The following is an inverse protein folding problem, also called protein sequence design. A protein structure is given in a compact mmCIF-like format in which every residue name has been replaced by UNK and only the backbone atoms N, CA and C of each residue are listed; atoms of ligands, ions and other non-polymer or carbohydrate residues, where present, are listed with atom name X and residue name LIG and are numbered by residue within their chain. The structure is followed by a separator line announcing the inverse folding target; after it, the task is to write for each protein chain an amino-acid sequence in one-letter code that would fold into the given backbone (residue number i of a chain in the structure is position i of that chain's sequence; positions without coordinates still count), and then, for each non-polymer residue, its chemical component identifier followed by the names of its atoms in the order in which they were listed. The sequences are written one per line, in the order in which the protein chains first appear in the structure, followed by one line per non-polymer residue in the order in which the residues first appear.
data_IF_845159803693
#
_entry.id   IF_845159803693
#
_cell.length_a   1.000
_cell.length_b   1.000
_cell.length_c   1.000
_cell.angle_alpha   90.00
_cell.angle_beta   90.00
_cell.angle_gamma   90.00
#
_symmetry.space_group_name_H-M   'P 1'
#
loop_
_entity.id
_entity.type
_entity.pdbx_description
1 polymer ?
#
# COMPACT_ATOMS: atom_id res chain seq x y z
N UNK A 1 -31.42 23.95 0.58
CA UNK A 1 -30.27 22.81 0.30
C UNK A 1 -28.75 23.55 0.05
N UNK A 2 -27.83 22.69 1.45
CA UNK A 2 -26.36 22.95 0.92
C UNK A 2 -26.08 22.40 -0.16
N UNK A 3 -25.66 23.13 -1.40
CA UNK A 3 -25.20 22.22 -2.09
C UNK A 3 -23.53 21.72 -1.74
N UNK A 4 -23.20 19.96 -2.04
CA UNK A 4 -21.88 19.71 -1.24
C UNK A 4 -20.73 20.61 -2.15
N UNK A 5 -19.84 21.35 -1.58
CA UNK A 5 -18.69 21.82 -2.37
C UNK A 5 -17.86 20.93 -3.34
N UNK A 6 -17.40 20.45 -4.41
CA UNK A 6 -16.71 19.29 -4.75
C UNK A 6 -15.49 19.12 -4.29
N UNK A 7 -15.17 17.89 -3.84
CA UNK A 7 -13.89 17.64 -3.17
C UNK A 7 -12.67 18.14 -4.03
N UNK A 8 -11.56 18.63 -3.12
CA UNK A 8 -10.85 19.48 -4.20
C UNK A 8 -9.77 18.07 -4.07
N UNK A 9 -8.94 18.05 -4.73
CA UNK A 9 -7.62 16.45 -4.65
C UNK A 9 -6.91 16.77 -4.03
N UNK A 10 -6.65 17.97 -3.20
CA UNK A 10 -6.22 18.06 -2.20
C UNK A 10 -6.81 17.87 -0.95
N UNK A 11 -7.96 17.65 -1.04
CA UNK A 11 -8.75 16.92 0.16
C UNK A 11 -9.01 15.63 0.12
N UNK A 12 -8.64 14.97 -1.00
CA UNK A 12 -8.93 13.34 -1.47
C UNK A 12 -7.69 12.53 -0.72
N UNK A 13 -8.11 11.42 0.05
CA UNK A 13 -7.42 10.54 0.76
C UNK A 13 -6.07 9.92 -0.79
N UNK A 14 -4.87 9.95 0.35
CA UNK A 14 -3.56 9.25 -1.03
C UNK A 14 -3.65 8.14 -0.86
N UNK A 15 -3.60 7.76 -2.12
CA UNK A 15 -3.61 6.25 -1.56
C UNK A 15 -1.69 6.35 -2.95
N UNK A 16 -0.85 5.50 -2.03
CA UNK A 16 0.50 5.55 -2.54
C UNK A 16 0.73 4.34 -3.20
N UNK A 17 0.58 3.90 -4.25
CA UNK A 17 0.79 2.46 -4.99
C UNK A 17 2.50 2.75 -5.81
N UNK A 18 3.29 1.40 -5.18
CA UNK A 18 4.09 1.32 -5.65
C UNK A 18 4.50 -0.12 -6.36
N UNK A 19 5.05 -0.06 -7.15
CA UNK A 19 4.53 -1.35 -8.63
C UNK A 19 5.66 -0.61 -9.63
N UNK A 20 6.83 -1.93 -10.19
CA UNK A 20 7.50 -1.58 -11.20
C UNK A 20 6.78 -1.79 -12.35
N UNK A 21 5.66 -2.21 -12.88
CA UNK A 21 4.82 -2.06 -13.82
C UNK A 21 4.03 -1.48 -13.89
N UNK A 22 4.29 -0.62 -15.00
CA UNK A 22 3.41 0.65 -15.61
C UNK A 22 2.22 0.45 -15.82
N UNK A 23 1.63 -0.65 -16.58
CA UNK A 23 0.60 -1.51 -16.79
C UNK A 23 -0.24 -1.44 -15.58
N UNK A 24 0.23 -2.03 -14.58
CA UNK A 24 -0.57 -1.90 -13.07
C UNK A 24 -0.50 -0.59 -12.73
N UNK A 25 0.47 0.39 -12.57
CA UNK A 25 0.16 1.95 -11.99
C UNK A 25 -0.51 1.98 -12.43
N UNK A 26 -1.02 2.74 -13.84
CA UNK A 26 -2.11 3.16 -14.17
C UNK A 26 -3.74 2.44 -14.54
N UNK A 27 -3.78 1.28 -13.95
CA UNK A 27 -4.76 0.52 -13.73
C UNK A 27 -5.19 0.75 -12.27
N UNK A 28 -4.43 0.37 -11.44
CA UNK A 28 -4.94 1.29 -9.93
C UNK A 28 -4.65 2.25 -9.76
N UNK A 29 -4.01 3.37 -10.49
CA UNK A 29 -4.20 5.27 -10.46
C UNK A 29 -5.62 5.38 -11.17
N UNK A 30 -5.92 4.81 -11.83
CA UNK A 30 -7.37 5.12 -12.84
C UNK A 30 -8.80 4.35 -11.54
N UNK A 31 -8.33 3.17 -11.01
CA UNK A 31 -9.50 2.37 -9.80
C UNK A 31 -9.41 3.35 -8.70
N UNK A 32 -8.72 4.14 -8.43
CA UNK A 32 -8.64 5.12 -6.85
C UNK A 32 -8.74 6.33 -7.31
N UNK A 33 -8.51 6.34 -8.70
CA UNK A 33 -9.03 8.36 -8.91
C UNK A 33 -10.61 8.23 -9.22
N UNK A 34 -10.95 7.51 -9.77
CA UNK A 34 -12.44 7.40 -10.17
C UNK A 34 -13.14 6.74 -9.20
N UNK A 35 -12.69 6.83 -7.80
CA UNK A 35 -13.10 6.35 -6.81
C UNK A 35 -13.22 7.04 -5.62
N UNK A 36 -12.70 8.25 -5.86
CA UNK A 36 -12.77 9.57 -5.21
C UNK A 36 -11.23 9.57 -4.28
N UNK A 37 -10.70 8.70 -4.72
CA UNK A 37 -8.79 9.19 -4.16
C UNK A 37 -8.22 9.69 -4.76
N UNK A 38 -6.69 10.07 -4.06
CA UNK A 38 -5.92 10.83 -4.34
C UNK A 38 -4.65 9.92 -5.05
N UNK A 39 -4.42 9.38 -6.16
CA UNK A 39 -3.52 7.95 -6.40
C UNK A 39 -2.02 8.83 -6.34
N UNK A 40 -0.88 7.96 -6.22
CA UNK A 40 0.52 8.67 -6.26
C UNK A 40 1.14 7.67 -6.43
N UNK A 41 1.32 7.18 -7.72
CA UNK A 41 2.23 6.00 -8.55
C UNK A 41 3.57 5.98 -8.11
N UNK A 42 4.44 5.10 -8.13
CA UNK A 42 6.15 5.39 -8.28
C UNK A 42 6.61 3.46 -8.21
N UNK A 43 7.71 3.40 -8.79
CA UNK A 43 7.79 2.69 -9.50
C UNK A 43 8.91 1.22 -8.51
N UNK A 44 9.51 1.85 -7.41
CA UNK A 44 10.46 1.31 -6.63
C UNK A 44 10.09 1.63 -5.55
N UNK A 45 11.19 0.79 -4.25
CA UNK A 45 10.96 0.89 -3.24
C UNK A 45 11.47 2.49 -2.42
N UNK A 46 12.84 2.63 -3.22
CA UNK A 46 13.44 4.19 -2.64
C UNK A 46 12.24 5.08 -3.06
N UNK A 47 11.71 5.32 -3.99
CA UNK A 47 10.58 6.33 -4.39
C UNK A 47 9.53 6.52 -3.50
N UNK A 48 9.31 4.72 -3.40
CA UNK A 48 8.02 4.98 -3.02
C UNK A 48 8.25 4.78 -0.83
N UNK A 49 9.42 4.85 -0.45
CA UNK A 49 9.91 5.59 1.05
C UNK A 49 9.48 7.01 1.18
N UNK A 50 10.24 7.41 0.01
CA UNK A 50 10.53 8.86 0.13
C UNK A 50 9.01 9.96 -0.07
N UNK A 51 8.28 9.35 -0.81
CA UNK A 51 7.10 9.44 -0.91
C UNK A 51 5.82 9.28 -0.21
N UNK A 52 6.27 7.93 1.09
CA UNK A 52 5.44 7.57 1.80
C UNK A 52 5.97 8.81 2.87
N UNK A 53 6.90 9.45 3.52
CA UNK A 53 7.46 10.07 4.44
C UNK A 53 6.99 11.59 3.48
N UNK A 54 7.32 12.09 2.52
CA UNK A 54 6.72 13.14 2.64
C UNK A 54 4.98 13.39 2.39
N UNK A 55 4.24 12.38 2.12
CA UNK A 55 2.90 12.50 1.89
C UNK A 55 1.83 12.27 2.90
N UNK A 56 2.49 10.92 3.61
CA UNK A 56 1.60 10.20 4.97
C UNK A 56 0.74 9.58 4.17
N UNK A 57 0.40 9.02 3.05
CA UNK A 57 -0.67 8.44 2.42
C UNK A 57 -1.41 7.86 3.93
N UNK A 58 -2.91 7.74 3.33
CA UNK A 58 -3.77 6.69 3.70
C UNK A 58 -3.97 5.31 3.72
N UNK A 59 -3.34 5.50 2.90
CA UNK A 59 -2.95 3.44 2.70
C UNK A 59 -1.73 3.21 1.25
N UNK A 60 -0.82 2.30 1.32
CA UNK A 60 0.37 1.96 0.94
C UNK A 60 -0.35 0.81 0.29
N UNK A 61 -0.87 0.65 -1.11
CA UNK A 61 -0.60 -0.83 -1.88
C UNK A 61 1.29 -0.46 -2.96
N UNK A 62 1.65 -2.09 -2.26
CA UNK A 62 3.08 -2.84 -2.26
C UNK A 62 3.40 -3.84 -3.22
N UNK A 63 3.71 -3.83 -4.48
CA UNK A 63 4.27 -4.93 -4.87
C UNK A 63 5.65 -5.57 -4.00
N UNK A 64 5.80 -6.98 -3.83
CA UNK A 64 6.65 -7.40 -3.18
C UNK A 64 7.92 -7.59 -4.03
N UNK A 65 7.36 -8.08 -5.43
CA UNK A 65 8.36 -8.61 -6.28
C UNK A 65 8.81 -6.90 -7.46
N UNK A 66 10.03 -6.46 -7.08
CA UNK A 66 10.07 -5.44 -7.62
C UNK A 66 12.04 -5.95 -7.62
N UNK A 67 12.70 -5.23 -8.74
CA UNK A 67 13.66 -5.38 -9.26
C UNK A 67 14.60 -4.38 -7.88
N UNK A 68 15.94 -4.98 -7.18
CA UNK A 68 16.45 -3.86 -6.38
C UNK A 68 15.80 -3.25 -5.36
N UNK A 69 15.92 -2.66 -4.97
CA UNK A 69 15.02 -2.28 -3.66
C UNK A 69 13.42 -2.96 -4.03
N UNK A 70 13.75 -4.31 -3.44
CA UNK A 70 12.40 -4.91 -3.62
C UNK A 70 11.19 -4.41 -2.23
N UNK A 71 9.85 -4.94 -2.65
CA UNK A 71 8.63 -4.45 -2.01
C UNK A 71 9.29 -5.00 -0.42
N UNK A 72 9.69 -6.15 -0.19
CA UNK A 72 9.57 -6.77 0.56
C UNK A 72 10.73 -5.98 1.50
N UNK A 73 11.49 -5.65 0.84
CA UNK A 73 12.99 -4.76 1.75
C UNK A 73 11.81 -3.42 2.40
N UNK A 74 11.44 -2.46 1.18
CA UNK A 74 9.98 -1.19 1.60
C UNK A 74 9.49 -1.47 2.57
N UNK A 75 9.07 -3.28 2.65
CA UNK A 75 7.62 -3.33 3.60
C UNK A 75 8.65 -2.73 5.30
N UNK A 76 10.00 -3.78 5.30
CA UNK A 76 10.38 -3.85 6.54
C UNK A 76 10.95 -2.54 6.73
N UNK A 77 11.64 -1.57 6.12
CA UNK A 77 11.81 -0.06 6.38
C UNK A 77 10.42 0.58 6.98
N UNK A 78 9.29 0.31 6.03
CA UNK A 78 8.61 0.68 6.72
C UNK A 78 7.74 0.92 7.82
N UNK A 79 7.37 -0.43 8.58
CA UNK A 79 7.67 -1.26 10.00
C UNK A 79 8.70 -0.81 10.75
N UNK A 80 9.88 -0.42 10.32
CA UNK A 80 10.82 -0.12 11.22
C UNK A 80 10.77 0.96 11.53
N UNK A 81 10.12 2.35 10.63
CA UNK A 81 9.83 3.43 11.10
C UNK A 81 8.71 3.48 12.23
N UNK A 82 9.41 5.11 13.28
CA UNK A 82 7.88 4.90 14.13
C UNK A 82 6.69 5.88 13.55
N UNK A 83 6.84 6.37 12.75
CA UNK A 83 5.79 7.19 12.38
C UNK A 83 5.43 6.51 10.94
N UNK A 84 5.85 6.08 9.59
CA UNK A 84 5.29 5.22 8.91
C UNK A 84 4.61 3.82 9.02
N UNK A 85 5.26 2.88 10.23
CA UNK A 85 4.82 1.75 10.68
C UNK A 85 3.41 1.79 10.72
N UNK A 86 2.42 3.13 10.86
CA UNK A 86 1.19 3.30 10.78
C UNK A 86 0.25 2.97 10.12
N UNK A 87 0.88 3.18 8.91
CA UNK A 87 0.34 3.22 7.62
C UNK A 87 -0.08 1.95 7.11
N UNK A 88 -0.99 1.76 6.95
CA UNK A 88 -1.49 0.39 6.70
C UNK A 88 -1.33 0.31 5.17
N UNK A 89 -0.60 -1.19 4.92
CA UNK A 89 -0.29 -1.68 3.82
C UNK A 89 -1.26 -2.74 3.11
N UNK A 90 -1.35 -2.87 1.57
CA UNK A 90 -1.81 -3.55 1.28
C UNK A 90 -0.88 -4.18 0.10
N UNK A 91 -0.71 -5.81 -0.04
CA UNK A 91 0.27 -6.24 -0.59
C UNK A 91 -0.36 -6.57 -1.70
N UNK A 92 0.04 -6.24 -3.12
CA UNK A 92 -0.61 -6.83 -4.48
C UNK A 92 0.21 -7.27 -5.20
N UNK A 93 0.34 -8.38 -5.28
CA UNK A 93 1.89 -9.38 -6.03
C UNK A 93 1.43 -10.43 -6.93
N UNK A 94 2.15 -10.64 -7.81
CA UNK A 94 2.02 -12.04 -8.71
C UNK A 94 2.37 -12.97 -7.81
N UNK A 95 2.91 -12.91 -6.51
CA UNK A 95 3.34 -14.08 -5.50
C UNK A 95 2.42 -14.19 -4.81
N UNK A 96 2.06 -16.11 -4.22
CA UNK A 96 1.51 -16.08 -3.85
C UNK A 96 1.12 -15.70 -2.51
N UNK A 97 -0.29 -15.47 -1.78
CA UNK A 97 -0.07 -15.25 -0.17
C UNK A 97 0.67 -16.28 0.60
N UNK A 98 0.50 -17.51 0.10
CA UNK A 98 1.37 -18.75 1.15
C UNK A 98 2.84 -18.63 0.78
N UNK A 99 3.49 -18.46 -0.20
CA UNK A 99 4.91 -18.19 -0.35
C UNK A 99 5.00 -16.60 0.44
N UNK A 100 4.25 -16.03 0.30
CA UNK A 100 4.73 -14.17 1.29
C UNK A 100 4.65 -14.70 2.48
N UNK A 101 3.74 -15.62 2.96
CA UNK A 101 3.68 -15.64 4.90
C UNK A 101 4.68 -17.00 4.84
N UNK A 102 5.52 -17.82 3.89
CA UNK A 102 6.59 -18.60 4.15
C UNK A 102 7.75 -17.63 4.52
N UNK A 103 7.80 -16.42 3.38
CA UNK A 103 9.08 -16.01 3.43
C UNK A 103 9.10 -14.78 4.93
N UNK A 104 8.35 -14.54 5.26
CA UNK A 104 8.06 -13.72 6.30
C UNK A 104 8.51 -14.50 7.86
N UNK A 105 7.58 -15.25 7.78
CA UNK A 105 7.95 -16.19 8.82
C UNK A 105 9.45 -16.64 8.74
N UNK A 106 10.34 -16.79 7.64
CA UNK A 106 11.28 -17.32 7.57
C UNK A 106 12.23 -16.01 8.19
N UNK A 107 11.99 -14.34 8.07
CA UNK A 107 12.42 -13.36 7.73
C UNK A 107 12.68 -13.29 10.04
N UNK A 108 11.00 -13.44 9.95
CA UNK A 108 11.38 -13.50 11.91
C UNK A 108 12.04 -14.01 12.65
N UNK A 109 12.55 -15.11 11.68
CA UNK A 109 13.17 -16.12 12.70
C UNK A 109 14.71 -15.40 12.51
N UNK A 110 14.98 -14.57 11.88
CA UNK A 110 16.56 -13.93 11.78
C UNK A 110 16.61 -12.64 11.98
N UNK A 111 15.49 -12.11 12.29
CA UNK A 111 15.31 -10.61 13.03
C UNK A 111 14.61 -10.67 14.38
N UNK A 112 15.70 -9.55 15.34
CA UNK A 112 15.34 -9.65 16.67
C UNK A 112 13.86 -8.71 16.96
N UNK A 113 13.65 -8.48 15.86
CA UNK A 113 12.17 -7.34 15.78
C UNK A 113 11.54 -8.25 14.90
N UNK A 114 9.83 -8.66 15.45
CA UNK A 114 9.19 -9.30 14.27
C UNK A 114 8.52 -8.41 13.23
N UNK A 115 8.88 -8.29 12.48
CA UNK A 115 7.76 -7.70 10.87
C UNK A 115 6.53 -8.02 10.64
N UNK A 116 5.57 -7.22 11.18
CA UNK A 116 4.06 -7.88 11.36
C UNK A 116 3.25 -8.09 10.09
N UNK A 117 2.40 -8.85 10.21
CA UNK A 117 1.69 -9.22 8.49
C UNK A 117 1.12 -7.95 7.93
N UNK A 118 0.94 -7.74 6.55
CA UNK A 118 0.76 -6.95 6.01
C UNK A 118 -1.23 -6.50 5.69
N UNK A 119 -1.54 -5.31 5.95
CA UNK A 119 -3.12 -5.37 6.68
C UNK A 119 -4.04 -6.23 5.48
N UNK A 120 -3.48 -6.22 4.29
CA UNK A 120 -4.15 -6.73 3.56
C UNK A 120 -3.09 -7.68 2.38
N UNK A 121 -4.02 -8.46 1.44
CA UNK A 121 -3.10 -8.97 0.52
C UNK A 121 -3.85 -9.45 -0.91
N UNK A 122 -3.59 -9.19 -1.93
CA UNK A 122 -4.91 -9.34 -2.99
C UNK A 122 -3.16 -9.83 -4.02
N UNK A 123 -3.79 -11.48 -4.81
CA UNK A 123 -3.14 -11.72 -5.79
C UNK A 123 -3.22 -11.47 -7.12
N UNK A 124 -1.88 -11.00 -8.25
CA UNK A 124 -2.25 -10.35 -9.26
C UNK A 124 -3.00 -12.05 -10.16
N UNK A 125 -3.60 -11.41 -11.57
CA UNK A 125 -4.32 -10.27 -11.99
C UNK A 125 -5.59 -9.37 -10.58
N UNK A 126 -5.42 -8.35 -10.32
CA UNK A 126 -6.31 -8.15 -8.75
C UNK A 126 -7.35 -8.18 -9.52
N UNK A 127 -8.82 -8.52 -8.94
CA UNK A 127 -10.15 -7.76 -9.35
C UNK A 127 -10.68 -6.81 -8.93
N UNK A 128 -11.07 -5.57 -9.85
CA UNK A 128 -11.01 -4.26 -9.29
C UNK A 128 -11.72 -3.72 -8.17
N UNK A 129 -13.32 -4.52 -8.28
CA UNK A 129 -14.04 -4.36 -7.22
C UNK A 129 -13.83 -5.14 -5.79
N UNK A 130 -12.51 -5.94 -6.35
CA UNK A 130 -12.35 -6.92 -4.56
C UNK A 130 -10.87 -5.82 -3.84
N UNK A 131 -10.28 -5.25 -5.00
CA UNK A 131 -8.97 -4.44 -4.56
C UNK A 131 -9.55 -3.14 -3.92
N UNK A 132 -10.74 -2.73 -4.66
CA UNK A 132 -10.95 -1.54 -4.02
C UNK A 132 -11.74 -1.32 -2.78
N UNK A 133 -12.67 -2.64 -2.24
CA UNK A 133 -13.57 -3.36 -1.28
C UNK A 133 -12.20 -3.29 -0.27
N UNK A 134 -11.27 -4.10 -0.54
CA UNK A 134 -10.12 -4.62 0.67
C UNK A 134 -9.21 -3.51 0.97
N UNK A 135 -9.29 -2.32 0.14
CA UNK A 135 -8.74 -1.25 0.06
C UNK A 135 -9.51 -0.49 1.26
N UNK A 136 -11.03 -0.25 1.06
CA UNK A 136 -11.71 0.67 2.06
C UNK A 136 -12.00 -0.32 3.22
N UNK A 137 -12.43 -0.95 3.79
CA UNK A 137 -12.14 -1.74 4.36
C UNK A 137 -10.97 -1.68 5.57
N UNK A 138 -9.48 -2.20 5.20
CA UNK A 138 -8.24 -1.58 5.29
C UNK A 138 -7.92 -0.27 5.98
N UNK A 139 -8.17 0.46 5.30
CA UNK A 139 -8.51 2.11 6.06
C UNK A 139 -9.67 2.41 7.04
N UNK A 140 -10.99 1.92 7.45
CA UNK A 140 -12.11 1.66 7.86
C UNK A 140 -11.17 1.10 9.37
N UNK A 141 -10.57 -0.12 9.20
CA UNK A 141 -10.31 -0.89 10.29
C UNK A 141 -9.03 -0.39 10.76
N UNK A 142 -7.87 0.40 10.28
CA UNK A 142 -6.61 1.14 11.02
C UNK A 142 -6.91 2.58 11.31
N UNK A 143 -7.74 2.65 10.87
CA UNK A 143 -8.34 4.54 10.98
C UNK A 143 -8.16 4.70 12.22
N UNK A 144 -8.06 3.61 13.58
CA UNK A 144 -8.00 4.27 14.64
C UNK A 144 -7.41 3.86 15.41
N UNK A 145 -6.15 3.19 14.55
CA UNK A 145 -4.95 2.88 14.87
C UNK A 145 -3.68 4.13 14.72
N UNK A 146 -4.39 4.95 14.25
CA UNK A 146 -2.85 6.28 13.35
C UNK A 146 -3.89 7.25 14.78
N UNK A 147 -4.99 7.56 15.51
CA UNK A 147 -4.91 8.53 16.21
C UNK A 147 -4.20 8.89 17.66
#
# INVERSE_FOLDING_TARGET
MAESKPIKDNDKPIILIVDDEMDMRIFMSTLFETSGYHPVAVRDGRQGLEKAAALKPRLIILDVMMPGEGGAKMYKALKADPELCRIPVVMCSAVTRASFDHYLKMLNTRLEVSVPDPDGYVEKPPDPDVLLELARHVMVTTGGRNR
#
